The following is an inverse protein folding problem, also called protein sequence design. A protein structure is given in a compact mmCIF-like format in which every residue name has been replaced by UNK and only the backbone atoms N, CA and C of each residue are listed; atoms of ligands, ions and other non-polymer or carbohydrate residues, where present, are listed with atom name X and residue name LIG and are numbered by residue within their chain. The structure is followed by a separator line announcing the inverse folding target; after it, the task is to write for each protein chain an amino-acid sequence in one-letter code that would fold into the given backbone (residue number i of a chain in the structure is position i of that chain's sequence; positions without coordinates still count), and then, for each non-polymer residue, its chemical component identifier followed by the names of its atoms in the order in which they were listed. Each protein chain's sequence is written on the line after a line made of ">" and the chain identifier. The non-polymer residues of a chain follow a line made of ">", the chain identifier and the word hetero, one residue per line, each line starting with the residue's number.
data_IF_120123492094
#
_entry.id   IF_120123492094
#
_cell.length_a   1.000
_cell.length_b   1.000
_cell.length_c   1.000
_cell.angle_alpha   90.00
_cell.angle_beta   90.00
_cell.angle_gamma   90.00
#
_symmetry.space_group_name_H-M   'P 1'
#
loop_
_entity.id
_entity.type
_entity.pdbx_description
1 polymer ?
#
# COMPACT_ATOMS: atom_id res chain seq x y z
N UNK A 1 -2.70 10.04 -5.31
CA UNK A 1 -2.87 8.61 -4.70
C UNK A 1 -3.87 8.29 -3.28
N UNK A 2 -3.96 6.84 -3.42
CA UNK A 2 -4.88 6.28 -2.18
C UNK A 2 -3.83 5.03 -2.07
N UNK A 3 -3.76 4.80 -0.80
CA UNK A 3 -2.93 3.59 0.18
C UNK A 3 -4.14 3.16 1.05
N UNK A 4 -4.15 1.86 0.96
CA UNK A 4 -5.11 1.15 1.82
C UNK A 4 -4.10 0.38 3.09
N UNK A 5 -3.73 0.65 4.08
CA UNK A 5 -2.63 -0.19 4.92
C UNK A 5 -2.92 -0.56 6.11
N UNK A 6 -2.72 -1.84 5.72
CA UNK A 6 -3.27 -2.93 6.65
C UNK A 6 -2.07 -3.47 7.67
N UNK A 7 -2.65 -3.07 9.21
CA UNK A 7 -1.17 -3.66 9.67
C UNK A 7 -1.76 -5.72 10.17
N UNK A 8 -0.14 -5.89 9.90
CA UNK A 8 -0.29 -7.38 9.63
C UNK A 8 0.61 -7.79 10.49
N UNK A 9 0.16 -9.39 10.88
CA UNK A 9 1.57 -10.42 11.62
C UNK A 9 1.91 -11.36 10.36
N UNK A 10 1.32 -11.09 9.42
CA UNK A 10 2.44 -11.75 8.12
C UNK A 10 1.19 -11.52 6.42
N UNK A 11 2.02 -10.92 5.64
CA UNK A 11 1.16 -10.80 4.35
C UNK A 11 1.97 -11.90 3.11
N UNK A 12 1.35 -12.01 1.96
CA UNK A 12 2.23 -12.83 1.21
C UNK A 12 1.38 -12.58 -0.53
N UNK A 13 1.72 -12.44 -1.28
CA UNK A 13 1.41 -12.19 -2.54
C UNK A 13 1.63 -13.31 -3.86
N UNK A 14 0.56 -13.93 -4.38
CA UNK A 14 1.10 -15.40 -5.23
C UNK A 14 0.50 -14.65 -6.52
N UNK A 15 1.32 -15.69 -7.48
CA UNK A 15 0.81 -15.39 -8.72
C UNK A 15 0.90 -16.56 -9.54
N UNK A 16 0.36 -17.37 -10.32
CA UNK A 16 0.02 -18.86 -10.59
C UNK A 16 0.44 -19.71 -9.75
N UNK A 17 0.21 -19.34 -8.33
CA UNK A 17 0.01 -20.70 -7.34
C UNK A 17 1.59 -20.51 -6.81
N UNK A 18 2.65 -19.38 -7.07
CA UNK A 18 3.63 -19.94 -6.34
C UNK A 18 3.71 -17.82 -5.85
N UNK A 19 4.14 -18.07 -4.77
CA UNK A 19 4.52 -16.80 -3.60
C UNK A 19 5.44 -16.12 -4.17
N UNK A 20 5.38 -15.06 -4.57
CA UNK A 20 6.31 -13.63 -5.52
C UNK A 20 6.91 -12.70 -4.11
N UNK A 21 5.99 -12.56 -3.02
CA UNK A 21 6.52 -11.83 -2.19
C UNK A 21 5.79 -12.04 -0.95
N UNK A 22 6.44 -11.82 0.32
CA UNK A 22 6.04 -12.25 1.52
C UNK A 22 6.66 -10.88 2.67
N UNK A 23 6.03 -11.19 3.56
CA UNK A 23 6.54 -10.89 4.64
C UNK A 23 6.02 -11.20 6.29
N UNK A 24 7.03 -10.47 7.29
CA UNK A 24 5.87 -10.93 8.72
C UNK A 24 4.85 -9.64 8.81
N UNK A 25 5.79 -9.45 10.69
CA UNK A 25 4.88 -8.02 10.80
C UNK A 25 5.43 -6.57 10.21
N UNK A 26 4.31 -6.30 9.59
CA UNK A 26 4.47 -4.61 9.28
C UNK A 26 3.42 -4.47 8.67
N UNK A 27 3.52 -3.79 7.74
CA UNK A 27 2.11 -3.41 6.25
C UNK A 27 1.74 -4.40 5.23
N UNK A 28 1.08 -4.48 5.01
CA UNK A 28 0.02 -4.57 3.78
C UNK A 28 -0.29 -3.12 3.06
N UNK A 29 0.30 -2.90 2.23
CA UNK A 29 0.06 -1.59 1.16
C UNK A 29 -0.60 -1.65 0.20
N UNK A 30 -1.59 -1.56 -0.29
CA UNK A 30 -2.75 -1.35 -1.23
C UNK A 30 -2.77 -0.17 -2.20
N UNK A 31 -1.78 0.21 -2.96
CA UNK A 31 -1.76 1.16 -3.78
C UNK A 31 -2.20 1.51 -5.11
N UNK A 32 -3.02 2.69 -5.19
CA UNK A 32 -3.86 3.09 -6.03
C UNK A 32 -3.43 4.37 -6.60
N UNK A 33 -3.20 4.70 -8.15
CA UNK A 33 -2.85 6.00 -8.92
C UNK A 33 -3.58 6.45 -9.68
N UNK A 34 -3.74 7.91 -8.83
CA UNK A 34 -4.83 8.63 -9.83
C UNK A 34 -4.31 9.68 -11.57
N UNK A 35 -5.28 10.32 -11.80
CA UNK A 35 -4.43 10.86 -13.38
C UNK A 35 -3.83 11.81 -12.77
N UNK A 36 -4.36 12.48 -12.05
CA UNK A 36 -3.40 13.83 -11.71
C UNK A 36 -2.43 13.75 -10.76
N UNK A 37 -1.95 12.53 -10.67
CA UNK A 37 -1.05 12.25 -9.46
C UNK A 37 0.20 12.53 -10.16
N UNK A 38 1.01 12.88 -9.11
CA UNK A 38 3.18 13.63 -9.60
C UNK A 38 3.81 12.93 -8.55
N UNK A 39 4.78 12.74 -9.01
CA UNK A 39 6.13 12.23 -8.17
C UNK A 39 6.17 12.90 -6.79
N UNK A 40 6.19 14.38 -6.37
CA UNK A 40 6.64 14.74 -5.64
C UNK A 40 5.24 14.17 -4.48
N UNK A 41 3.69 14.24 -4.45
CA UNK A 41 2.55 13.25 -4.16
C UNK A 41 2.85 11.95 -3.93
N UNK A 42 3.78 11.44 -4.92
CA UNK A 42 4.30 10.08 -4.35
C UNK A 42 5.14 9.78 -2.97
N UNK A 43 6.15 10.78 -3.25
CA UNK A 43 7.41 10.85 -2.28
C UNK A 43 6.31 11.48 -0.70
N UNK A 44 5.34 12.35 -0.78
CA UNK A 44 4.83 12.73 0.16
C UNK A 44 4.09 11.53 1.27
N UNK A 45 3.04 10.40 0.19
CA UNK A 45 2.33 9.56 0.57
C UNK A 45 3.25 8.56 0.84
N UNK A 46 4.47 8.19 0.76
CA UNK A 46 5.11 7.12 1.25
C UNK A 46 6.03 7.46 2.62
N UNK A 47 6.02 8.45 2.69
CA UNK A 47 6.89 9.24 3.86
C UNK A 47 5.68 9.28 5.23
N UNK A 48 4.33 9.31 4.92
CA UNK A 48 3.30 9.54 5.63
C UNK A 48 2.85 7.74 6.15
N UNK A 49 2.64 7.60 5.18
CA UNK A 49 2.55 5.86 5.88
C UNK A 49 3.69 5.13 5.95
N UNK A 50 4.78 5.15 6.17
CA UNK A 50 5.86 4.36 6.61
C UNK A 50 6.55 5.20 8.02
N UNK A 51 6.22 6.08 7.97
CA UNK A 51 5.84 7.01 9.37
C UNK A 51 4.95 6.93 10.19
N UNK A 52 3.63 6.18 9.86
CA UNK A 52 2.26 6.22 10.66
C UNK A 52 2.87 5.34 11.98
N UNK A 53 2.61 5.74 12.78
CA UNK A 53 2.82 5.26 14.73
C UNK A 53 1.38 4.10 15.00
N UNK A 54 1.38 2.74 14.12
CA UNK A 54 -0.05 2.46 14.58
C UNK A 54 0.44 0.87 15.53
N UNK A 55 1.39 0.49 15.62
CA UNK A 55 1.73 -0.58 16.22
C UNK A 55 1.93 -0.33 17.94
N UNK A 56 1.65 -1.19 19.08
CA UNK A 56 0.92 -0.83 20.32
C UNK A 56 2.65 -0.61 21.21
N UNK A 57 2.61 0.69 21.91
CA UNK A 57 3.59 0.40 22.91
C UNK A 57 3.56 -0.31 24.14
N UNK A 58 3.93 -0.11 25.30
CA UNK A 58 4.00 -0.97 26.39
C UNK A 58 2.80 -0.30 27.27
N UNK A 59 2.08 0.37 26.81
CA UNK A 59 1.07 1.06 27.46
C UNK A 59 -0.30 1.06 26.54
N UNK A 60 -0.15 -0.33 25.86
CA UNK A 60 -1.40 -1.03 25.01
C UNK A 60 -1.67 0.31 23.64
N UNK A 61 -1.27 1.59 23.53
CA UNK A 61 -1.61 2.57 22.85
C UNK A 61 -0.78 2.71 21.17
N UNK A 62 -1.37 3.35 19.91
CA UNK A 62 -1.05 3.14 18.50
C UNK A 62 0.38 4.17 19.04
N UNK A 63 1.63 4.00 18.93
CA UNK A 63 2.39 4.84 19.38
C UNK A 63 3.75 4.42 18.35
N UNK A 64 4.05 3.26 17.95
CA UNK A 64 5.23 2.64 17.91
C UNK A 64 5.56 2.84 16.19
N UNK A 65 6.22 3.09 15.07
CA UNK A 65 6.29 3.21 13.75
C UNK A 65 6.70 1.53 13.73
N UNK A 66 6.79 1.63 11.87
CA UNK A 66 7.61 0.48 11.43
C UNK A 66 9.27 0.30 12.12
N UNK A 67 9.27 1.53 11.80
CA UNK A 67 11.11 1.78 12.58
C UNK A 67 11.18 0.81 13.51
N UNK A 68 10.56 1.62 14.39
CA UNK A 68 10.46 0.81 16.21
C UNK A 68 10.46 -0.58 16.25
N UNK A 69 9.42 -1.35 16.01
CA UNK A 69 8.92 -2.40 16.02
C UNK A 69 9.93 -3.49 14.88
N UNK A 70 11.21 -2.62 14.00
CA UNK A 70 11.77 -3.83 13.11
C UNK A 70 10.71 -4.10 11.90
N UNK A 71 9.71 -3.52 11.74
CA UNK A 71 8.59 -4.10 10.69
C UNK A 71 9.06 -4.40 9.11
N UNK A 72 7.90 -4.89 8.20
CA UNK A 72 8.50 -5.21 7.02
C UNK A 72 7.28 -4.51 6.16
N UNK A 73 7.44 -4.18 4.44
CA UNK A 73 6.22 -3.81 4.25
C UNK A 73 6.10 -4.63 2.54
N UNK A 74 5.45 -5.24 2.31
CA UNK A 74 4.84 -6.00 0.85
C UNK A 74 3.64 -4.73 0.06
N UNK A 75 3.94 -4.42 -0.99
CA UNK A 75 3.46 -3.23 -1.48
C UNK A 75 3.00 -3.77 -2.82
N UNK A 76 1.40 -3.57 -3.07
CA UNK A 76 0.46 -4.49 -3.99
C UNK A 76 0.34 -3.06 -4.77
N UNK A 77 0.20 -3.19 -6.32
CA UNK A 77 -0.50 -2.13 -7.28
C UNK A 77 -1.97 -2.59 -6.66
N UNK A 78 -3.11 -1.37 -6.99
CA UNK A 78 -4.33 -2.10 -6.70
C UNK A 78 -5.36 -0.90 -7.57
N UNK A 79 -5.59 -0.79 -8.66
CA UNK A 79 -6.13 0.64 -9.72
C UNK A 79 -7.98 0.53 -9.04
N UNK A 80 -7.94 -1.01 -8.54
CA UNK A 80 -9.65 -0.55 -8.59
C UNK A 80 -9.62 0.41 -6.50
N UNK A 81 -9.12 0.84 -6.43
CA UNK A 81 -8.96 1.54 -5.22
C UNK A 81 -10.07 3.20 -5.96
N UNK A 82 -9.86 3.42 -7.54
CA UNK A 82 -10.31 4.47 -7.65
C UNK A 82 -11.41 3.87 -9.12
N UNK A 83 -12.37 2.54 -8.44
CA UNK A 83 -13.40 2.20 -8.76
C UNK A 83 -14.64 3.00 -8.16
N UNK A 84 -15.40 3.38 -9.51
CA UNK A 84 -16.80 4.13 -9.32
C UNK A 84 -18.12 3.01 -8.74
N UNK A 85 -18.45 2.97 -8.03
CA UNK A 85 -19.47 2.37 -7.98
C UNK A 85 -21.06 2.88 -7.59
N UNK A 86 -20.93 3.95 -7.86
CA UNK A 86 -22.29 5.36 -7.69
C UNK A 86 -23.70 4.70 -8.55
N UNK A 87 -22.70 4.09 -10.13
CA UNK A 87 -24.62 3.58 -10.71
C UNK A 87 -24.01 2.12 -11.03
N UNK A 88 -25.51 1.44 -11.02
CA UNK A 88 -25.41 0.44 -11.20
C UNK A 88 -24.65 -0.82 -10.48
N UNK A 89 -24.51 -1.74 -10.79
CA UNK A 89 -23.76 -2.72 -10.24
C UNK A 89 -22.25 -2.94 -10.67
N UNK A 90 -22.44 -2.76 -11.54
CA UNK A 90 -20.71 -2.93 -12.59
C UNK A 90 -19.72 -1.87 -12.29
N UNK A 91 -18.64 -2.27 -11.41
CA UNK A 91 -17.75 -0.83 -11.42
C UNK A 91 -17.26 -0.28 -12.64
N UNK A 92 -16.71 0.95 -12.54
CA UNK A 92 -16.44 1.47 -13.43
C UNK A 92 -14.90 2.19 -13.00
N UNK A 93 -14.07 1.95 -13.97
CA UNK A 93 -12.21 2.18 -13.39
C UNK A 93 -11.54 3.12 -14.04
N UNK A 94 -12.38 4.27 -14.88
CA UNK A 94 -12.01 5.18 -15.73
C UNK A 94 -11.50 6.21 -15.07
N UNK A 95 -11.51 6.21 -13.43
CA UNK A 95 -10.87 6.93 -12.81
C UNK A 95 -9.41 6.55 -12.14
N UNK A 96 -8.90 5.92 -12.69
CA UNK A 96 -7.39 5.19 -12.64
C UNK A 96 -6.36 5.75 -13.30
N UNK A 97 -5.34 6.15 -12.81
CA UNK A 97 -4.73 6.44 -13.65
C UNK A 97 -4.37 5.25 -14.84
N UNK A 98 -3.88 5.11 -16.21
CA UNK A 98 -3.52 4.62 -17.44
C UNK A 98 -1.78 3.96 -16.89
N UNK A 99 -1.53 2.89 -17.29
CA UNK A 99 -0.13 2.21 -16.93
C UNK A 99 1.03 3.27 -17.26
N UNK A 100 0.84 3.85 -18.48
CA UNK A 100 1.91 5.16 -18.97
C UNK A 100 2.27 5.86 -17.97
N UNK A 101 1.57 6.18 -16.82
CA UNK A 101 1.43 7.02 -15.83
C UNK A 101 1.53 6.15 -14.33
N UNK A 102 1.10 5.15 -14.26
CA UNK A 102 0.78 4.43 -13.07
C UNK A 102 2.10 3.45 -12.70
N UNK A 103 2.38 2.91 -13.93
CA UNK A 103 3.82 2.26 -13.51
C UNK A 103 4.80 3.11 -13.27
N UNK A 104 5.37 4.38 -13.65
CA UNK A 104 6.61 4.84 -13.33
C UNK A 104 6.15 5.28 -11.50
N UNK A 105 5.15 5.50 -11.35
CA UNK A 105 4.79 5.87 -10.06
C UNK A 105 4.54 4.92 -8.90
N UNK A 106 3.67 4.13 -9.28
CA UNK A 106 4.34 2.15 -8.61
C UNK A 106 5.92 2.33 -8.08
N UNK A 107 6.51 2.09 -9.19
CA UNK A 107 8.03 1.90 -9.36
C UNK A 107 8.64 2.98 -8.37
N UNK A 108 8.31 3.77 -8.44
CA UNK A 108 8.33 5.76 -7.17
C UNK A 108 8.86 5.13 -6.12
N UNK A 109 6.97 4.43 -6.05
CA UNK A 109 7.02 4.24 -4.52
C UNK A 109 7.59 3.08 -3.84
N UNK A 110 8.06 2.02 -4.57
CA UNK A 110 9.06 1.00 -4.12
C UNK A 110 10.40 1.72 -4.14
N UNK A 111 11.09 2.78 -4.66
CA UNK A 111 12.22 3.22 -4.19
C UNK A 111 12.26 3.82 -3.13
N UNK A 112 10.88 4.72 -2.99
CA UNK A 112 10.81 5.42 -1.85
C UNK A 112 10.95 4.71 -0.65
N UNK A 113 10.51 3.26 -0.81
CA UNK A 113 10.79 2.51 0.25
C UNK A 113 11.80 2.29 0.86
N UNK A 114 12.27 2.05 -0.55
CA UNK A 114 14.03 1.38 0.17
C UNK A 114 14.84 2.77 0.73
N UNK A 115 14.38 4.09 -0.19
CA UNK A 115 15.36 4.75 0.46
C UNK A 115 14.96 5.42 1.91
N UNK A 116 13.99 5.12 2.39
CA UNK A 116 13.38 5.19 3.80
C UNK A 116 13.47 4.11 4.43
N UNK A 117 14.54 2.98 3.78
CA UNK A 117 15.07 2.03 5.12
C UNK A 117 14.18 0.92 5.12
N UNK A 118 12.97 0.84 4.40
CA UNK A 118 12.39 -0.29 4.22
C UNK A 118 12.32 -1.07 2.94
N UNK A 119 13.06 -2.14 2.35
CA UNK A 119 13.29 -2.91 0.58
C UNK A 119 12.02 -3.43 0.75
N UNK A 120 10.43 -2.61 0.18
CA UNK A 120 9.64 -3.45 -0.03
C UNK A 120 9.58 -5.17 -0.65
N UNK A 121 8.94 -5.94 -0.35
CA UNK A 121 8.23 -7.15 -1.36
C UNK A 121 7.17 -6.68 -1.50
N UNK A 122 7.13 -6.92 -2.97
CA UNK A 122 5.66 -6.30 -3.79
C UNK A 122 5.17 -8.06 -4.63
N UNK A 123 3.87 -7.51 -5.62
CA UNK A 123 3.55 -8.21 -6.52
C UNK A 123 4.19 -7.82 -8.06
N UNK A 124 3.32 -7.80 -8.86
CA UNK A 124 3.38 -7.68 -10.44
C UNK A 124 2.31 -6.62 -11.25
N UNK A 125 2.97 -5.81 -11.53
CA UNK A 125 2.08 -4.69 -12.14
C UNK A 125 1.09 -5.18 -12.78
N UNK A 126 -0.17 -5.11 -13.02
CA UNK A 126 -0.92 -5.84 -13.94
C UNK A 126 -1.40 -7.35 -13.62
N UNK A 127 -0.68 -7.98 -12.88
CA UNK A 127 -0.88 -9.67 -12.64
C UNK A 127 -2.08 -9.74 -12.55
N UNK A 128 -2.34 -10.75 -12.11
CA UNK A 128 -3.59 -11.38 -11.40
C UNK A 128 -2.83 -12.16 -10.45
N UNK A 129 -3.52 -11.64 -9.30
CA UNK A 129 -2.53 -11.88 -7.81
C UNK A 129 -3.78 -12.71 -6.56
N UNK A 130 -3.40 -12.97 -5.75
CA UNK A 130 -3.74 -13.64 -4.65
C UNK A 130 -2.84 -13.38 -3.47
N UNK A 131 -3.70 -12.34 -2.66
CA UNK A 131 -3.13 -11.49 -1.82
C UNK A 131 -3.65 -12.01 -0.41
N UNK A 132 -2.73 -12.95 0.45
CA UNK A 132 -3.05 -12.92 1.61
C UNK A 132 -2.67 -12.22 2.88
N UNK A 133 -3.21 -12.05 4.06
CA UNK A 133 -2.82 -11.37 5.14
C UNK A 133 -3.70 -11.78 6.47
N UNK A 134 -2.66 -11.74 7.78
CA UNK A 134 -3.70 -11.44 8.91
C UNK A 134 -3.36 -10.20 9.34
N UNK A 135 -4.42 -9.25 9.34
CA UNK A 135 -4.82 -8.46 9.63
C UNK A 135 -4.36 -8.22 11.21
N UNK A 136 -4.05 -7.51 12.30
CA UNK A 136 -3.56 -7.78 13.56
C UNK A 136 -4.37 -6.30 13.80
N UNK A 137 -5.78 -6.69 14.73
CA UNK A 137 -6.52 -6.06 15.45
C UNK A 137 -7.65 -5.75 15.58
N UNK A 138 -8.17 -5.78 14.38
CA UNK A 138 -7.68 -5.36 12.67
C UNK A 138 -7.47 -3.74 12.94
N UNK A 139 -6.62 -3.40 12.03
CA UNK A 139 -6.63 -1.85 11.92
C UNK A 139 -6.26 -1.52 9.95
N UNK A 140 -6.73 -0.90 9.44
CA UNK A 140 -6.58 -0.93 8.28
C UNK A 140 -7.12 0.36 8.00
N UNK A 141 -6.41 1.38 7.60
CA UNK A 141 -6.58 2.85 7.23
C UNK A 141 -6.22 3.04 5.72
N UNK A 142 -7.05 4.41 5.02
CA UNK A 142 -7.24 4.62 4.15
C UNK A 142 -6.38 6.29 3.91
N UNK A 143 -5.49 6.34 3.40
CA UNK A 143 -4.41 7.47 3.31
C UNK A 143 -4.42 7.85 1.85
N UNK A 144 -5.25 8.93 1.89
CA UNK A 144 -5.11 9.75 0.21
C UNK A 144 -5.02 11.09 0.60
N UNK A 145 -3.68 11.01 -0.30
CA UNK A 145 -2.92 12.71 -0.68
C UNK A 145 -3.88 13.15 -0.83
N UNK A 146 -4.93 13.66 -1.57
CA UNK A 146 -5.72 14.99 -1.44
C UNK A 146 -6.18 15.08 0.42
N UNK A 147 -6.09 14.25 1.01
CA UNK A 147 -6.02 14.84 2.19
C UNK A 147 -4.95 15.22 3.42
N UNK A 148 -3.92 15.33 3.25
CA UNK A 148 -2.23 15.40 3.24
C UNK A 148 -2.37 16.90 3.52
N UNK A 149 -1.48 17.26 4.67
CA UNK A 149 -1.76 18.48 4.59
C UNK A 149 -0.30 19.11 4.66
#
# INVERSE_FOLDING_TARGET
>A
MKAVVTRVNSASVSIDGAVHGKIGRGFLILLGVGPDDTPALCRKLAEKVLGLRVFRDENDKMNRSLADVGGSVLVVSQFTLYGDVSHGRRPSFTGAAKPDLAIPLYEQFLAECERLGFPPQHGEFGAYMQVASENDGPVTLIVDTDDLK
#
